data_IF_507167962816
#
_entry.id   IF_507167962816
#
_cell.length_a   1.000
_cell.length_b   1.000
_cell.length_c   1.000
_cell.angle_alpha   90.00
_cell.angle_beta   90.00
_cell.angle_gamma   90.00
#
_symmetry.space_group_name_H-M   'P 1'
#
loop_
_entity.id
_entity.type
_entity.pdbx_description
1 polymer ?
#
# COMPACT_ATOMS: atom_id res chain seq x y z
N UNK A 1 18.32 52.26 -4.62
CA UNK A 1 19.43 52.46 -5.28
C UNK A 1 19.82 51.11 -4.99
N UNK A 2 20.87 49.82 -5.60
CA UNK A 2 21.58 49.15 -6.08
C UNK A 2 20.81 47.40 -6.49
N UNK A 3 20.85 47.39 -6.95
CA UNK A 3 20.83 46.72 -8.66
C UNK A 3 21.76 45.42 -8.30
N UNK A 4 21.37 44.45 -8.83
CA UNK A 4 21.34 42.84 -9.05
C UNK A 4 23.25 42.44 -9.46
N UNK A 5 24.04 41.20 -9.72
CA UNK A 5 23.41 40.94 -10.52
C UNK A 5 23.22 39.18 -10.97
N UNK A 6 22.86 38.58 -11.55
CA UNK A 6 23.20 37.11 -12.94
C UNK A 6 24.41 36.71 -12.67
N UNK A 7 24.36 35.37 -12.55
CA UNK A 7 25.03 34.41 -13.10
C UNK A 7 24.44 33.53 -13.73
N UNK A 8 24.70 33.03 -14.75
CA UNK A 8 24.08 31.76 -15.90
C UNK A 8 25.90 31.28 -15.93
N UNK A 9 25.67 29.67 -16.04
CA UNK A 9 26.33 29.26 -16.46
C UNK A 9 26.08 27.97 -17.05
N UNK A 10 25.85 27.90 -18.52
CA UNK A 10 25.51 26.85 -19.51
C UNK A 10 27.07 26.04 -19.49
N UNK A 11 27.07 25.10 -19.07
CA UNK A 11 27.98 23.94 -20.16
C UNK A 11 27.52 22.80 -20.61
N UNK A 12 27.52 22.60 -21.98
CA UNK A 12 27.30 21.41 -22.96
C UNK A 12 28.74 20.83 -22.76
N UNK A 13 28.85 19.50 -22.93
CA UNK A 13 29.33 19.01 -23.80
C UNK A 13 29.63 17.72 -24.12
N UNK A 14 28.66 17.77 -25.20
CA UNK A 14 28.89 16.39 -26.73
C UNK A 14 29.96 15.53 -26.43
N UNK A 15 29.74 14.55 -26.54
CA UNK A 15 31.18 13.41 -27.46
C UNK A 15 30.24 12.20 -27.75
N UNK A 16 30.28 12.21 -28.38
CA UNK A 16 30.30 10.98 -29.88
C UNK A 16 31.14 9.97 -30.02
N UNK A 17 31.67 9.06 -29.55
CA UNK A 17 32.40 7.84 -30.64
C UNK A 17 32.22 6.74 -31.35
N UNK A 18 31.84 6.44 -32.48
CA UNK A 18 31.45 5.66 -33.28
C UNK A 18 32.58 4.19 -33.39
N UNK A 19 32.09 3.12 -33.80
CA UNK A 19 32.70 2.41 -34.28
C UNK A 19 32.98 0.95 -33.69
N UNK A 20 32.93 -0.06 -34.64
CA UNK A 20 32.69 -1.39 -34.31
C UNK A 20 32.05 -2.70 -34.99
N UNK A 21 32.53 -3.04 -36.08
CA UNK A 21 31.87 -3.99 -37.26
C UNK A 21 32.27 -4.94 -36.44
N UNK A 22 30.80 -6.26 -37.37
CA UNK A 22 31.47 -7.04 -37.88
C UNK A 22 31.70 -8.53 -37.01
N UNK A 23 31.98 -9.46 -36.60
CA UNK A 23 32.14 -10.77 -37.46
C UNK A 23 31.32 -11.81 -37.32
N UNK A 24 30.96 -12.38 -38.95
CA UNK A 24 30.51 -13.39 -39.20
C UNK A 24 31.34 -14.74 -39.25
N UNK A 25 30.99 -15.49 -38.94
CA UNK A 25 31.85 -16.81 -39.19
C UNK A 25 30.58 -18.02 -38.20
N UNK A 26 29.86 -18.41 -39.11
CA UNK A 26 29.39 -19.71 -39.94
C UNK A 26 30.11 -20.93 -39.35
N UNK A 27 29.56 -21.79 -38.76
CA UNK A 27 29.77 -23.23 -38.47
C UNK A 27 28.64 -23.86 -38.66
N UNK A 28 28.50 -24.55 -39.81
CA UNK A 28 27.36 -26.00 -39.58
C UNK A 28 28.07 -27.21 -39.22
N UNK A 29 27.81 -28.14 -38.78
CA UNK A 29 27.12 -29.58 -39.12
C UNK A 29 28.14 -29.61 -37.33
N UNK A 30 26.98 -30.17 -37.04
CA UNK A 30 26.04 -32.09 -36.75
C UNK A 30 25.27 -32.47 -36.38
N UNK A 31 24.46 -33.35 -37.13
CA UNK A 31 23.47 -33.88 -36.02
C UNK A 31 24.06 -35.17 -36.16
N UNK A 32 23.41 -35.06 -34.69
CA UNK A 32 22.54 -36.81 -34.38
C UNK A 32 22.43 -37.01 -32.79
N UNK A 33 21.04 -37.35 -33.09
CA UNK A 33 20.28 -37.31 -31.87
C UNK A 33 20.32 -39.13 -31.17
N UNK A 34 21.26 -38.59 -29.61
CA UNK A 34 21.14 -39.29 -29.01
C UNK A 34 19.86 -39.19 -27.92
N UNK A 35 18.73 -40.27 -28.04
CA UNK A 35 17.77 -40.15 -26.88
C UNK A 35 18.12 -41.24 -26.25
N UNK A 36 18.26 -40.48 -25.17
CA UNK A 36 18.81 -40.83 -23.83
C UNK A 36 17.60 -40.62 -22.90
N UNK A 37 16.87 -41.69 -22.55
CA UNK A 37 16.19 -42.09 -21.42
C UNK A 37 15.82 -41.03 -20.70
N UNK A 38 15.77 -39.41 -20.58
CA UNK A 38 15.76 -39.05 -18.82
C UNK A 38 14.43 -39.65 -18.04
N UNK A 39 14.09 -40.65 -17.47
CA UNK A 39 13.33 -40.81 -16.85
C UNK A 39 13.12 -39.33 -15.62
N UNK A 40 11.91 -38.36 -16.20
CA UNK A 40 11.39 -37.63 -15.28
C UNK A 40 11.16 -37.99 -13.78
N UNK A 41 11.95 -38.00 -12.81
CA UNK A 41 11.56 -37.66 -11.46
C UNK A 41 10.68 -36.79 -11.36
N UNK A 42 9.46 -36.51 -11.58
CA UNK A 42 8.35 -35.54 -11.06
C UNK A 42 8.79 -35.53 -9.93
N UNK A 43 9.42 -35.04 -9.27
CA UNK A 43 9.45 -33.91 -7.88
C UNK A 43 8.86 -33.10 -8.28
N UNK A 44 7.45 -33.24 -7.60
CA UNK A 44 6.20 -32.07 -7.54
C UNK A 44 6.74 -30.34 -6.93
N UNK A 45 7.67 -30.01 -7.06
CA UNK A 45 8.24 -28.88 -6.75
C UNK A 45 7.22 -27.56 -7.48
N UNK A 46 5.97 -28.08 -6.56
CA UNK A 46 4.68 -27.38 -6.74
C UNK A 46 5.53 -25.62 -6.15
N UNK A 47 6.74 -24.98 -7.25
CA UNK A 47 6.67 -23.94 -6.32
C UNK A 47 5.86 -22.93 -5.64
N UNK A 48 5.37 -23.01 -5.05
CA UNK A 48 4.74 -22.03 -3.94
C UNK A 48 4.83 -20.56 -4.74
N UNK A 49 3.70 -20.13 -5.74
CA UNK A 49 3.30 -18.80 -6.44
C UNK A 49 2.42 -18.26 -5.63
N UNK A 50 1.90 -18.89 -4.35
CA UNK A 50 1.46 -17.94 -2.96
C UNK A 50 2.09 -17.13 -2.47
N UNK A 51 3.49 -16.74 -2.80
CA UNK A 51 4.02 -15.63 -1.71
C UNK A 51 4.69 -14.76 -2.24
N UNK A 52 3.73 -14.29 -3.67
CA UNK A 52 4.35 -12.73 -4.43
C UNK A 52 3.03 -11.92 -4.27
N UNK A 53 2.37 -12.63 -3.73
CA UNK A 53 0.53 -11.50 -2.87
C UNK A 53 1.12 -9.95 -1.97
N UNK A 54 1.20 -9.19 -2.71
CA UNK A 54 2.21 -8.26 -1.59
C UNK A 54 0.25 -7.97 -0.23
N UNK A 55 1.17 -8.14 1.00
CA UNK A 55 0.71 -8.41 2.12
C UNK A 55 -0.66 -6.75 1.90
N UNK A 56 -1.79 -7.22 2.32
CA UNK A 56 -2.45 -6.05 2.11
C UNK A 56 -2.82 -5.22 2.72
N UNK A 57 -1.80 -5.04 3.79
CA UNK A 57 -1.42 -3.79 4.81
C UNK A 57 -0.56 -2.78 3.90
N UNK A 58 0.40 -3.48 3.52
CA UNK A 58 1.57 -2.58 2.44
C UNK A 58 1.24 -2.46 1.07
N UNK A 59 0.05 -2.91 0.44
CA UNK A 59 -1.19 -2.15 -0.25
C UNK A 59 -1.54 -0.87 0.13
N UNK A 60 -1.99 -1.38 1.35
CA UNK A 60 -3.31 0.15 1.49
C UNK A 60 -2.02 1.39 1.88
N UNK A 61 -0.97 1.06 2.47
CA UNK A 61 0.13 2.40 2.97
C UNK A 61 0.43 2.72 1.56
N UNK A 62 1.02 1.88 0.48
CA UNK A 62 1.24 2.30 -1.14
C UNK A 62 -0.03 3.30 -1.78
N UNK A 63 -1.17 2.89 -1.62
CA UNK A 63 -2.19 3.51 -2.37
C UNK A 63 -2.11 5.05 -1.24
N UNK A 64 -2.01 4.92 0.09
CA UNK A 64 -2.11 6.20 0.92
C UNK A 64 -1.50 6.92 0.85
N UNK A 65 -0.31 6.61 0.53
CA UNK A 65 0.99 7.34 0.11
C UNK A 65 0.92 8.36 -1.03
N UNK A 66 0.30 7.59 -1.84
CA UNK A 66 -0.18 8.68 -3.37
C UNK A 66 -1.27 9.57 -3.66
N UNK A 67 -1.99 9.65 -2.52
CA UNK A 67 -3.25 10.85 -2.09
C UNK A 67 -2.42 11.59 -1.52
N UNK A 68 -2.75 12.53 -2.22
CA UNK A 68 -1.91 14.22 -1.85
C UNK A 68 -2.79 14.78 -1.08
N UNK A 69 -4.26 14.78 -2.18
CA UNK A 69 -5.54 15.81 -1.78
C UNK A 69 -6.96 14.55 -1.42
N UNK A 70 -7.42 15.20 -0.76
CA UNK A 70 -9.06 14.02 -0.56
C UNK A 70 -10.00 14.94 -0.09
N UNK A 71 -11.24 15.14 -0.43
CA UNK A 71 -12.52 15.79 0.11
C UNK A 71 -12.75 14.75 1.60
N UNK A 72 -12.33 13.35 1.33
CA UNK A 72 -12.88 12.70 2.65
C UNK A 72 -12.31 13.02 3.96
N UNK A 73 -13.28 13.22 5.03
CA UNK A 73 -13.07 13.14 5.88
C UNK A 73 -11.83 12.11 6.65
N UNK A 74 -11.61 12.03 7.93
CA UNK A 74 -10.12 10.71 8.30
C UNK A 74 -10.65 9.82 8.32
N UNK A 75 -11.90 9.39 8.64
CA UNK A 75 -12.63 7.76 8.85
C UNK A 75 -12.94 6.91 7.53
N UNK A 76 -13.58 7.96 6.55
CA UNK A 76 -13.57 7.87 5.03
C UNK A 76 -12.74 7.29 4.55
N UNK A 77 -11.73 7.97 4.75
CA UNK A 77 -10.19 7.53 4.25
C UNK A 77 -9.60 6.85 4.63
N UNK A 78 -9.49 6.20 5.72
CA UNK A 78 -9.01 5.07 6.02
C UNK A 78 -10.21 3.75 5.49
N UNK A 79 -11.34 4.16 5.78
CA UNK A 79 -11.76 2.85 5.53
C UNK A 79 -11.80 2.90 3.80
N UNK A 80 -11.69 3.53 2.83
CA UNK A 80 -11.58 3.66 1.34
C UNK A 80 -9.95 2.83 1.72
N UNK A 81 -8.90 3.51 2.26
CA UNK A 81 -7.31 2.49 1.65
C UNK A 81 -7.95 0.91 2.42
N UNK A 82 -8.55 0.33 2.90
CA UNK A 82 -8.77 -0.44 3.95
C UNK A 82 -9.14 -1.35 2.86
N UNK A 83 -10.68 -0.91 2.49
CA UNK A 83 -11.70 -1.36 1.35
C UNK A 83 -10.31 -1.48 -0.05
N UNK A 84 -9.40 -0.47 -0.86
CA UNK A 84 -8.61 -0.84 -1.58
C UNK A 84 -7.54 -2.21 -1.15
N UNK A 85 -7.60 -2.09 -0.27
CA UNK A 85 -6.18 -3.49 0.55
C UNK A 85 -7.53 -5.07 0.31
N UNK A 86 -8.62 -4.76 0.22
CA UNK A 86 -9.69 -6.21 0.75
C UNK A 86 -9.64 -6.13 1.99
N UNK A 87 -9.36 -5.43 2.85
CA UNK A 87 -9.78 -5.99 4.23
C UNK A 87 -11.00 -4.52 4.91
N UNK A 88 -12.14 -5.35 4.37
CA UNK A 88 -13.47 -4.77 4.71
C UNK A 88 -14.27 -4.83 6.22
N UNK A 89 -14.63 -3.77 6.33
CA UNK A 89 -15.40 -3.42 7.53
C UNK A 89 -16.34 -2.09 7.63
N UNK A 90 -17.44 -2.31 8.17
CA UNK A 90 -18.51 -1.71 8.27
C UNK A 90 -18.05 0.26 8.66
N UNK A 91 -18.18 0.85 7.70
CA UNK A 91 -18.08 2.33 8.54
C UNK A 91 -18.62 2.60 9.95
N UNK A 92 -17.30 3.22 10.00
CA UNK A 92 -17.45 3.89 11.52
C UNK A 92 -16.31 5.45 12.05
N UNK A 93 -17.22 5.75 12.21
CA UNK A 93 -16.50 7.70 12.56
C UNK A 93 -15.44 6.88 13.75
N UNK A 94 -14.49 7.55 14.04
CA UNK A 94 -13.43 7.99 14.50
C UNK A 94 -13.26 7.83 16.03
N UNK A 95 -14.45 7.99 16.68
CA UNK A 95 -15.18 7.93 17.81
C UNK A 95 -15.87 7.00 18.28
N UNK A 96 -16.30 6.18 16.95
CA UNK A 96 -16.60 4.34 16.83
C UNK A 96 -15.62 3.91 17.33
N UNK A 97 -14.65 4.23 16.23
CA UNK A 97 -13.64 3.05 16.44
C UNK A 97 -12.85 2.98 17.32
N UNK A 98 -12.57 4.46 18.38
CA UNK A 98 -11.66 4.62 19.47
C UNK A 98 -12.23 3.56 20.98
N UNK A 99 -13.64 4.07 20.81
CA UNK A 99 -14.31 3.13 21.75
C UNK A 99 -14.22 1.38 21.58
N UNK A 100 -14.33 0.96 20.79
CA UNK A 100 -14.42 -0.15 20.19
C UNK A 100 -14.78 -0.90 19.21
N UNK A 101 -14.71 -1.51 18.55
CA UNK A 101 -15.75 -2.07 16.90
C UNK A 101 -15.03 -3.56 16.62
N UNK A 102 -15.72 -4.24 16.48
CA UNK A 102 -16.19 -5.78 15.72
C UNK A 102 -14.60 -5.54 14.35
N UNK A 103 -14.38 -6.90 14.32
CA UNK A 103 -13.41 -6.48 13.54
C UNK A 103 -12.52 -6.06 13.73
N UNK A 104 -11.77 -5.46 14.50
CA UNK A 104 -10.55 -5.05 15.35
C UNK A 104 -10.36 -5.06 16.53
N UNK A 105 -8.71 -5.39 16.79
CA UNK A 105 -8.42 -5.90 18.43
C UNK A 105 -7.40 -4.75 18.86
N UNK A 106 -7.63 -4.07 19.86
CA UNK A 106 -7.12 -3.24 20.43
C UNK A 106 -5.36 -3.66 20.48
N UNK A 107 -4.23 -3.02 20.43
CA UNK A 107 -2.44 -3.77 20.59
C UNK A 107 -2.09 -2.19 21.63
N UNK A 108 -1.30 -3.21 22.22
CA UNK A 108 -0.26 -2.25 22.77
C UNK A 108 1.20 -1.58 21.80
N UNK A 109 1.27 -3.02 20.90
CA UNK A 109 3.07 -2.47 20.37
C UNK A 109 1.73 -2.98 18.43
N UNK A 110 1.59 -1.13 18.10
CA UNK A 110 1.42 -0.54 16.58
C UNK A 110 2.25 -1.93 15.62
N UNK A 111 1.75 -2.14 14.34
CA UNK A 111 2.53 -2.18 13.11
C UNK A 111 2.35 -1.23 12.37
N UNK A 112 3.13 -1.31 10.84
CA UNK A 112 2.62 -0.65 10.03
C UNK A 112 1.00 -0.92 9.30
N UNK A 113 0.12 -0.67 8.86
CA UNK A 113 -1.43 -1.03 8.56
C UNK A 113 -2.12 -0.89 9.76
N UNK A 114 -1.87 -0.47 10.88
CA UNK A 114 -2.83 -1.10 11.99
C UNK A 114 -3.29 0.58 12.26
N UNK A 115 -4.69 0.59 12.43
CA UNK A 115 -5.12 1.97 13.29
C UNK A 115 -4.26 2.83 14.32
N UNK A 116 -4.60 3.99 13.87
CA UNK A 116 -4.12 4.82 15.45
C UNK A 116 -4.87 6.26 15.09
N UNK A 117 -5.83 5.33 16.08
CA UNK A 117 -7.49 6.59 16.93
C UNK A 117 -7.33 7.58 17.84
N UNK A 118 -7.69 8.64 17.98
CA UNK A 118 -8.21 9.88 18.91
C UNK A 118 -9.77 9.58 19.25
N UNK A 119 -10.13 10.71 19.72
CA UNK A 119 -11.59 11.01 20.09
C UNK A 119 -11.63 11.43 18.98
N UNK A 120 -12.00 11.72 18.09
CA UNK A 120 -12.49 12.89 16.57
C UNK A 120 -11.34 12.47 15.74
N UNK A 121 -10.32 11.94 15.67
CA UNK A 121 -9.31 11.59 14.54
C UNK A 121 -8.91 10.05 14.20
N UNK A 122 -8.71 9.92 12.73
CA UNK A 122 -8.39 8.37 13.04
C UNK A 122 -7.23 8.41 11.89
N UNK A 123 -6.43 7.89 11.53
CA UNK A 123 -5.11 7.46 10.79
C UNK A 123 -4.74 6.18 10.78
N UNK A 124 -3.46 5.80 10.02
CA UNK A 124 -2.89 4.49 9.69
C UNK A 124 -1.43 4.52 9.97
N UNK A 125 -1.15 4.36 10.83
CA UNK A 125 0.28 3.56 10.94
C UNK A 125 1.12 3.83 10.09
N UNK A 126 2.00 4.04 9.64
CA UNK A 126 3.05 3.57 8.27
C UNK A 126 4.31 3.20 9.19
N UNK A 127 4.97 4.00 10.24
CA UNK A 127 6.54 3.23 10.66
C UNK A 127 6.21 3.39 12.27
N UNK A 128 6.27 2.20 12.85
CA UNK A 128 5.85 2.46 14.31
C UNK A 128 7.11 2.80 14.71
N UNK A 129 7.93 2.43 14.53
CA UNK A 129 9.68 2.95 15.18
C UNK A 129 9.75 4.54 15.20
N UNK A 130 9.70 4.89 13.37
CA UNK A 130 9.31 6.45 13.28
C UNK A 130 8.59 7.14 13.87
N UNK A 131 7.32 6.27 14.37
CA UNK A 131 6.17 6.54 14.95
C UNK A 131 5.57 7.47 14.30
N UNK A 132 5.61 7.05 13.13
CA UNK A 132 4.68 8.04 12.27
C UNK A 132 2.97 7.06 11.79
N UNK A 133 2.60 8.03 11.27
CA UNK A 133 1.22 7.45 10.71
C UNK A 133 0.35 8.55 9.51
N UNK A 134 -0.29 8.09 8.51
CA UNK A 134 -0.71 8.67 7.52
C UNK A 134 -2.14 9.32 7.75
N UNK A 135 -2.73 10.43 7.76
CA UNK A 135 -4.40 10.73 7.65
C UNK A 135 -4.88 11.99 6.71
N UNK A 136 -5.84 11.39 6.53
CA UNK A 136 -6.52 13.10 5.80
C UNK A 136 -6.90 14.09 6.70
N UNK A 137 -6.53 15.04 6.55
CA UNK A 137 -6.07 16.49 7.54
C UNK A 137 -7.30 17.76 6.06
N UNK A 138 -7.97 18.45 6.89
CA UNK A 138 -8.25 19.60 6.19
C UNK A 138 -7.26 20.39 5.09
N UNK A 139 -5.64 20.15 5.34
CA UNK A 139 -4.73 20.24 4.60
C UNK A 139 -4.22 19.28 4.00
N UNK A 140 -5.05 18.30 3.34
CA UNK A 140 -4.61 17.33 2.73
C UNK A 140 -4.22 16.29 3.54
N UNK A 141 -3.73 14.90 2.54
CA UNK A 141 -3.35 13.44 2.83
C UNK A 141 -1.88 13.98 3.79
N UNK A 142 -1.40 13.61 4.47
CA UNK A 142 -0.31 13.66 5.89
C UNK A 142 0.74 12.65 6.21
N UNK A 143 1.40 12.45 6.22
CA UNK A 143 2.45 11.47 7.11
C UNK A 143 2.30 12.36 8.25
N UNK A 144 2.18 11.80 9.65
CA UNK A 144 2.45 12.71 10.47
C UNK A 144 3.40 11.98 12.08
N UNK A 145 3.98 12.30 12.72
CA UNK A 145 4.50 11.49 14.06
C UNK A 145 3.72 11.83 14.79
N UNK A 146 3.13 10.63 15.37
CA UNK A 146 2.33 10.64 16.74
C UNK A 146 2.92 11.06 18.07
N UNK A 147 3.84 11.39 17.89
CA UNK A 147 5.04 11.89 19.06
C UNK A 147 4.76 13.40 18.74
N UNK A 148 4.70 14.12 17.95
CA UNK A 148 4.41 15.82 17.83
C UNK A 148 3.78 16.11 18.66
N UNK A 149 4.26 17.41 19.01
CA UNK A 149 3.16 18.20 20.30
C UNK A 149 2.12 18.15 19.79
N UNK A 150 1.73 18.57 19.18
CA UNK A 150 0.11 18.55 18.59
C UNK A 150 -0.62 17.40 18.73
N UNK A 151 -0.57 16.38 18.25
CA UNK A 151 -0.65 14.92 18.32
C UNK A 151 -1.01 14.50 20.06
N UNK A 152 0.30 14.63 20.73
CA UNK A 152 0.29 14.38 22.11
C UNK A 152 -1.06 15.46 22.70
N UNK A 153 -1.12 16.76 22.63
CA UNK A 153 -2.02 17.33 22.99
C UNK A 153 -3.30 16.85 22.69
N UNK A 154 -3.76 15.77 21.64
CA UNK A 154 -5.15 15.59 21.90
C UNK A 154 -5.05 14.44 23.06
N UNK A 155 -4.93 14.12 22.96
CA UNK A 155 -4.54 12.60 24.39
C UNK A 155 -3.79 11.29 24.35
N UNK A 156 -4.26 10.38 24.65
CA UNK A 156 -3.25 9.14 24.22
C UNK A 156 -3.79 8.17 23.14
N UNK A 157 -3.52 8.43 21.92
CA UNK A 157 -4.25 7.47 20.96
C UNK A 157 -4.35 5.78 21.49
N UNK A 158 -5.72 5.49 20.59
CA UNK A 158 -5.45 3.48 20.64
C UNK A 158 -5.09 3.05 19.60
N UNK A 159 -4.35 2.24 19.14
CA UNK A 159 -3.47 1.11 18.09
C UNK A 159 -5.05 0.48 17.76
N UNK A 160 -5.15 0.05 16.74
CA UNK A 160 -6.36 -1.02 16.63
C UNK A 160 -5.48 -1.52 15.04
N UNK A 161 -5.86 -3.40 15.53
CA UNK A 161 -5.07 -3.84 14.27
C UNK A 161 -6.27 -4.66 13.95
N UNK A 162 -6.39 -4.69 12.73
CA UNK A 162 -7.22 -5.28 11.99
C UNK A 162 -7.71 -6.81 12.13
N UNK A 163 -8.46 -7.80 12.59
CA UNK A 163 -8.65 -9.02 12.67
C UNK A 163 -9.15 -9.57 11.57
N UNK A 164 -10.23 -8.65 10.86
CA UNK A 164 -11.15 -9.94 10.23
C UNK A 164 -12.68 -9.38 10.68
N UNK A 165 -13.64 -9.19 9.77
CA UNK A 165 -15.04 -9.69 10.49
C UNK A 165 -15.03 -10.80 11.13
N UNK A 166 -15.63 -10.26 12.33
CA UNK A 166 -15.77 -11.51 13.72
C UNK A 166 -16.85 -12.71 12.77
N UNK A 167 -16.56 -13.89 12.15
CA UNK A 167 -17.14 -14.91 11.86
C UNK A 167 -18.61 -14.98 10.64
N UNK A 168 -18.73 -13.57 10.29
CA UNK A 168 -19.48 -13.57 8.59
C UNK A 168 -18.89 -14.50 7.60
N UNK A 169 -19.22 -16.13 7.45
CA UNK A 169 -18.97 -16.29 6.46
C UNK A 169 -18.63 -16.20 5.57
N UNK A 170 -17.23 -16.06 5.02
CA UNK A 170 -16.02 -15.17 3.56
C UNK A 170 -17.56 -15.07 2.11
N UNK A 171 -18.54 -16.04 2.24
CA UNK A 171 -19.36 -16.10 1.29
C UNK A 171 -20.24 -15.04 1.18
N UNK A 172 -20.16 -14.42 2.58
CA UNK A 172 -21.63 -13.51 2.57
C UNK A 172 -21.15 -11.73 2.13
N UNK A 173 -20.14 -11.63 2.80
CA UNK A 173 -19.42 -10.48 2.06
C UNK A 173 -19.02 -10.49 0.83
N UNK A 174 -18.97 -11.72 0.10
CA UNK A 174 -18.64 -11.66 -1.24
C UNK A 174 -19.84 -11.56 -2.01
N UNK A 175 -20.77 -11.95 -1.54
CA UNK A 175 -22.38 -11.58 -2.08
C UNK A 175 -22.62 -10.31 -1.99
N UNK A 176 -22.38 -9.41 -0.77
CA UNK A 176 -22.72 -8.11 -0.68
C UNK A 176 -21.82 -7.47 -1.60
N UNK A 177 -20.47 -8.22 -1.92
CA UNK A 177 -20.09 -6.86 -2.64
C UNK A 177 -20.88 -7.20 -4.53
N UNK A 178 -21.15 -7.84 -4.97
CA UNK A 178 -22.10 -8.33 -6.10
C UNK A 178 -23.26 -7.66 -6.36
N UNK A 179 -23.93 -7.62 -5.09
CA UNK A 179 -25.15 -7.23 -5.21
C UNK A 179 -24.76 -5.38 -5.26
N UNK A 180 -23.83 -4.51 -4.36
CA UNK A 180 -23.38 -3.15 -4.15
C UNK A 180 -22.97 -2.95 -5.87
N UNK A 181 -22.55 -3.84 -6.45
CA UNK A 181 -21.85 -3.32 -8.31
C UNK A 181 -23.06 -3.53 -8.96
N UNK A 182 -23.94 -4.05 -8.28
CA UNK A 182 -25.05 -4.18 -10.24
C UNK A 182 -26.55 -3.17 -9.07
N UNK A 183 -26.37 -2.57 -8.23
CA UNK A 183 -27.35 -1.74 -7.69
C UNK A 183 -26.85 0.32 -8.38
N UNK A 184 -25.67 -0.26 -9.08
CA UNK A 184 -25.69 1.22 -9.57
C UNK A 184 -25.75 1.20 -11.00
N UNK A 185 -26.40 0.64 -11.93
CA UNK A 185 -26.99 1.22 -13.00
C UNK A 185 -28.70 1.10 -13.37
N UNK A 186 -29.08 2.54 -12.87
CA UNK A 186 -30.84 2.50 -12.99
C UNK A 186 -31.17 4.07 -12.43
N UNK A 187 -30.42 4.85 -13.11
CA UNK A 187 -31.82 6.22 -13.83
C UNK A 187 -30.77 7.14 -13.92
#
# INVERSE_FOLDING_TARGET
>A
MRRSPTAAAAFLFISLILGGTANLAKAQDDISPSFTKFSASMDSDSADLSQDRLDPKSVLLLIGQQIHETEMDCSHFVQYLYEQAGLYYGYAPSRTLYDGMEGFKRVAHPKAGDLIVWRGHVGIVVDPEETTFLSALRSGVKVSSYQSHYWQRRGKPRFLRYVGPAESDPSEWATRRIAARSGSTGE
#
